data_IF_925455828077
#
_entry.id   IF_925455828077
#
_cell.length_a   1.000
_cell.length_b   1.000
_cell.length_c   1.000
_cell.angle_alpha   90.00
_cell.angle_beta   90.00
_cell.angle_gamma   90.00
#
_symmetry.space_group_name_H-M   'P 1'
#
loop_
_entity.id
_entity.type
_entity.pdbx_description
1 polymer ?
#
# COMPACT_ATOMS: atom_id res chain seq x y z
N UNK A 1 8.02 -0.03 -1.44
CA UNK A 1 9.24 -0.78 -0.81
C UNK A 1 8.68 -2.01 0.23
N UNK A 2 9.08 -3.12 0.17
CA UNK A 2 8.67 -3.92 1.12
C UNK A 2 8.94 -5.40 0.56
N UNK A 3 8.92 -6.34 1.17
CA UNK A 3 9.90 -7.50 1.31
C UNK A 3 8.62 -8.61 0.50
N UNK A 4 9.12 -8.99 -0.49
CA UNK A 4 8.37 -10.41 -1.94
C UNK A 4 8.96 -11.83 -1.28
N UNK A 5 8.15 -12.41 -0.17
CA UNK A 5 8.83 -13.75 -0.08
C UNK A 5 7.75 -15.20 -0.61
N UNK A 6 8.11 -15.93 -0.72
CA UNK A 6 7.41 -17.07 -1.09
C UNK A 6 7.04 -17.86 0.45
N UNK A 7 7.78 -18.13 1.39
CA UNK A 7 7.76 -18.19 2.63
C UNK A 7 7.71 -17.19 3.72
N UNK A 8 6.94 -17.89 4.86
CA UNK A 8 7.05 -17.16 6.12
C UNK A 8 5.81 -16.37 6.25
N UNK A 9 6.06 -15.47 7.36
CA UNK A 9 4.83 -14.24 7.35
C UNK A 9 4.27 -13.27 6.45
N UNK A 10 5.65 -13.39 5.41
CA UNK A 10 5.20 -12.48 4.27
C UNK A 10 4.54 -12.37 3.02
N UNK A 11 4.75 -14.00 3.27
CA UNK A 11 4.28 -14.94 2.22
C UNK A 11 3.54 -14.73 0.86
N UNK A 12 3.91 -13.21 0.46
CA UNK A 12 3.18 -12.66 -0.47
C UNK A 12 3.64 -12.89 -1.93
N UNK A 13 4.00 -13.60 -2.53
CA UNK A 13 4.39 -13.73 -3.62
C UNK A 13 3.81 -13.83 -4.76
N UNK A 14 2.42 -14.76 -4.62
CA UNK A 14 1.48 -15.68 -4.85
C UNK A 14 0.20 -14.36 -5.02
N UNK A 15 0.53 -13.01 -4.16
CA UNK A 15 -0.04 -12.19 -4.36
C UNK A 15 -0.10 -10.53 -5.27
N UNK A 16 1.67 -10.60 -4.90
CA UNK A 16 2.15 -9.92 -6.09
C UNK A 16 2.57 -10.74 -7.44
N UNK A 17 2.52 -11.55 -7.60
CA UNK A 17 2.99 -12.06 -8.99
C UNK A 17 1.85 -11.89 -10.09
N UNK A 18 0.88 -11.89 -9.32
CA UNK A 18 -0.69 -11.56 -10.79
C UNK A 18 -0.81 -9.62 -11.14
N UNK A 19 -0.02 -8.99 -10.11
CA UNK A 19 -0.11 -7.12 -10.29
C UNK A 19 1.45 -7.43 -10.91
N UNK A 20 2.42 -7.74 -10.73
CA UNK A 20 3.66 -7.76 -11.06
C UNK A 20 3.50 -8.15 -12.67
N UNK A 21 2.68 -9.53 -13.07
CA UNK A 21 2.40 -9.69 -14.38
C UNK A 21 1.71 -8.77 -15.23
N UNK A 22 1.05 -8.21 -14.65
CA UNK A 22 0.36 -6.82 -15.55
C UNK A 22 0.54 -5.96 -16.32
N UNK A 23 1.71 -5.67 -15.16
CA UNK A 23 2.92 -4.48 -15.11
C UNK A 23 4.03 -4.97 -16.14
N UNK A 24 3.94 -6.37 -16.60
CA UNK A 24 4.68 -6.28 -17.70
C UNK A 24 4.29 -6.81 -19.26
N UNK A 25 3.13 -6.74 -18.74
CA UNK A 25 2.28 -6.88 -20.54
C UNK A 25 1.80 -5.47 -20.42
N UNK A 26 1.79 -4.59 -19.98
CA UNK A 26 1.77 -3.29 -20.14
C UNK A 26 3.09 -2.05 -20.52
N UNK A 27 4.33 -3.25 -20.51
CA UNK A 27 5.76 -2.08 -20.20
C UNK A 27 5.86 -1.61 -18.95
N UNK A 28 5.00 -1.84 -18.29
CA UNK A 28 5.28 -0.83 -16.71
C UNK A 28 6.94 -1.52 -16.16
N UNK A 29 7.29 -0.84 -15.49
CA UNK A 29 8.41 -1.24 -15.11
C UNK A 29 8.46 -2.05 -13.00
N UNK A 30 8.06 -2.77 -12.93
CA UNK A 30 7.88 -3.67 -11.14
C UNK A 30 9.32 -3.34 -10.36
N UNK A 31 8.98 -2.72 -9.53
CA UNK A 31 10.50 -2.34 -8.76
C UNK A 31 9.92 -3.16 -7.40
N UNK A 32 10.71 -3.89 -7.02
CA UNK A 32 10.47 -4.20 -5.42
C UNK A 32 11.85 -4.47 -4.75
N UNK A 33 11.86 -3.48 -3.90
CA UNK A 33 12.75 -3.48 -2.60
C UNK A 33 13.06 -4.41 -1.35
N UNK A 34 13.78 -5.25 -1.31
CA UNK A 34 14.33 -5.75 -0.28
C UNK A 34 14.86 -5.09 1.11
N UNK A 35 14.25 -4.71 1.85
CA UNK A 35 15.11 -3.98 2.95
C UNK A 35 16.26 -3.89 3.55
N UNK A 36 16.26 -5.69 3.97
CA UNK A 36 17.03 -6.73 4.47
C UNK A 36 18.23 -7.23 3.51
N UNK A 37 17.68 -7.25 2.66
CA UNK A 37 19.13 -7.36 1.81
C UNK A 37 19.94 -5.98 1.25
N UNK A 38 18.94 -4.94 0.70
CA UNK A 38 19.54 -4.01 0.19
C UNK A 38 18.72 -2.74 0.99
N UNK A 39 18.99 -2.45 1.65
CA UNK A 39 18.56 -1.03 2.63
C UNK A 39 18.74 0.22 2.00
N UNK A 40 17.67 0.75 1.24
CA UNK A 40 17.25 2.28 1.12
C UNK A 40 17.67 3.50 2.02
N UNK A 41 18.23 4.19 1.78
CA UNK A 41 18.23 5.80 2.72
C UNK A 41 16.27 5.81 2.34
N UNK A 42 15.85 6.54 3.51
CA UNK A 42 14.84 6.87 3.97
C UNK A 42 14.28 8.15 2.70
N UNK A 43 14.92 8.99 2.18
CA UNK A 43 14.38 10.35 1.27
C UNK A 43 14.86 9.06 -0.35
N UNK A 44 15.42 8.49 -0.47
CA UNK A 44 15.40 7.23 -1.84
C UNK A 44 13.95 6.44 -1.65
N UNK A 45 13.99 5.81 -1.10
CA UNK A 45 12.47 5.44 -0.57
C UNK A 45 11.31 6.05 -0.95
N UNK A 46 11.25 7.24 -0.01
CA UNK A 46 10.42 8.56 -0.40
C UNK A 46 9.95 8.68 -1.77
N UNK A 47 11.53 9.48 -2.37
CA UNK A 47 11.70 9.50 -3.69
C UNK A 47 10.91 8.30 -5.07
N UNK A 48 11.27 7.61 -4.50
CA UNK A 48 10.48 5.95 -5.72
C UNK A 48 9.07 6.15 -5.54
N UNK A 49 8.59 5.99 -4.50
CA UNK A 49 7.58 5.93 -4.12
C UNK A 49 6.66 7.22 -4.88
N UNK A 50 6.95 8.52 -4.86
CA UNK A 50 6.34 9.77 -5.43
C UNK A 50 6.87 9.56 -6.98
N UNK A 51 7.60 8.96 -7.31
CA UNK A 51 8.04 8.67 -8.90
C UNK A 51 7.61 7.53 -9.55
N UNK A 52 6.72 6.82 -8.61
CA UNK A 52 6.24 5.45 -9.31
C UNK A 52 4.76 6.03 -9.86
N UNK A 53 4.51 5.34 -10.89
CA UNK A 53 3.21 5.42 -11.42
C UNK A 53 1.54 4.76 -10.28
N UNK A 54 2.07 3.81 -9.27
CA UNK A 54 1.43 2.86 -8.57
C UNK A 54 2.27 2.50 -7.56
N UNK A 55 1.86 2.97 -6.33
CA UNK A 55 2.60 2.22 -5.11
C UNK A 55 1.37 1.10 -4.01
N UNK A 56 1.17 0.14 -4.69
CA UNK A 56 -0.24 -0.97 -3.93
C UNK A 56 0.80 -1.44 -2.73
N UNK A 57 0.06 -1.87 -1.54
CA UNK A 57 0.01 -2.40 -0.43
C UNK A 57 -0.65 -3.77 -0.60
N UNK A 58 0.59 -4.46 -1.19
CA UNK A 58 -0.21 -6.34 -1.00
C UNK A 58 -0.05 -6.92 -0.71
N UNK A 59 -0.85 -7.76 0.36
CA UNK A 59 -0.54 -8.47 1.57
C UNK A 59 -0.51 -9.83 0.84
N UNK A 60 0.23 -10.67 1.84
CA UNK A 60 0.05 -12.15 1.44
C UNK A 60 -1.19 -12.66 2.51
N UNK A 61 -1.34 -13.79 2.03
CA UNK A 61 -2.67 -14.62 2.72
C UNK A 61 -2.45 -14.63 4.40
N UNK A 62 -1.13 -15.28 4.98
CA UNK A 62 -1.26 -14.75 6.44
C UNK A 62 -1.85 -13.14 7.30
N UNK A 63 -0.95 -12.14 6.42
CA UNK A 63 -1.91 -10.86 6.93
C UNK A 63 -3.15 -10.69 6.79
N UNK A 64 -3.50 -11.32 5.94
CA UNK A 64 -5.17 -11.02 5.23
C UNK A 64 -5.70 -12.06 6.77
N UNK A 65 -5.44 -13.25 6.71
CA UNK A 65 -6.28 -13.96 7.54
C UNK A 65 -5.98 -13.43 9.21
N UNK A 66 -4.86 -12.57 9.21
CA UNK A 66 -4.77 -12.04 11.03
C UNK A 66 -5.30 -10.55 11.19
N UNK A 67 -5.78 -10.06 9.76
CA UNK A 67 -6.34 -8.48 9.50
C UNK A 67 -5.19 -7.38 9.85
N UNK A 68 -3.54 -7.87 9.77
CA UNK A 68 -2.54 -7.16 10.29
C UNK A 68 -2.97 -5.90 9.42
N UNK A 69 -3.35 -4.62 9.55
CA UNK A 69 -2.66 -3.16 9.63
C UNK A 69 -1.42 -2.95 9.56
N UNK A 70 -0.57 -2.48 8.63
CA UNK A 70 1.04 -2.02 8.82
C UNK A 70 0.73 -0.27 8.12
N UNK A 71 1.68 0.21 8.31
CA UNK A 71 2.09 1.49 7.60
C UNK A 71 1.95 1.72 6.54
N UNK A 72 2.40 0.83 5.57
CA UNK A 72 2.59 1.02 4.46
C UNK A 72 1.64 1.54 3.16
N UNK A 73 0.44 1.74 3.58
CA UNK A 73 -0.52 2.48 2.76
C UNK A 73 -0.69 3.44 3.29
N UNK A 74 -1.19 3.87 4.50
CA UNK A 74 -0.86 5.33 5.09
C UNK A 74 0.50 5.90 4.82
N UNK A 75 1.39 5.51 4.70
CA UNK A 75 2.39 6.23 4.04
C UNK A 75 2.77 6.16 2.72
N UNK A 76 2.11 5.47 1.70
CA UNK A 76 2.36 6.06 0.34
C UNK A 76 1.00 7.08 -0.14
N UNK A 77 -0.17 7.25 0.63
CA UNK A 77 -1.06 7.70 0.59
C UNK A 77 -0.42 9.09 1.33
N UNK A 78 0.15 9.54 2.45
CA UNK A 78 0.75 10.27 2.66
C UNK A 78 2.34 11.25 1.81
N UNK A 79 2.48 10.21 1.19
CA UNK A 79 3.32 10.82 -0.35
C UNK A 79 2.61 11.26 -1.65
N UNK A 80 1.41 11.34 -1.94
CA UNK A 80 0.62 12.05 -2.55
C UNK A 80 -0.24 10.70 -3.57
N UNK A 81 0.45 9.75 -3.23
CA UNK A 81 -0.35 8.36 -3.92
C UNK A 81 -1.63 7.71 -3.63
N UNK A 82 -2.27 6.94 -4.73
CA UNK A 82 -3.32 6.84 -4.61
C UNK A 82 -3.18 5.70 -3.69
N UNK A 83 -4.30 4.93 -2.81
CA UNK A 83 -4.20 4.11 -2.08
C UNK A 83 -4.86 2.94 -2.51
N UNK A 84 -3.98 2.38 -2.54
CA UNK A 84 -4.64 0.53 -3.79
C UNK A 84 -3.93 -0.48 -2.27
N UNK A 85 -4.63 -1.46 -2.63
CA UNK A 85 -4.32 -2.57 -1.17
C UNK A 85 -5.61 -3.43 -1.44
N UNK A 86 -4.95 -5.14 -1.77
CA UNK A 86 -5.71 -6.42 -1.55
C UNK A 86 -6.34 -6.55 -0.29
N UNK A 87 -6.45 -5.47 1.03
CA UNK A 87 -7.15 -5.78 2.08
C UNK A 87 -8.03 -5.35 2.37
N UNK A 88 -9.26 -5.63 2.85
CA UNK A 88 -10.68 -5.36 3.20
C UNK A 88 -10.52 -4.30 4.59
N UNK A 89 -9.34 -4.94 5.30
CA UNK A 89 -9.43 -4.25 6.79
C UNK A 89 -8.55 -3.43 6.62
N UNK A 90 -7.77 -2.49 5.55
CA UNK A 90 -7.01 -1.79 5.26
C UNK A 90 -7.81 -0.19 4.42
N UNK A 91 -9.12 -1.43 3.66
CA UNK A 91 -10.11 -0.46 3.08
C UNK A 91 -11.16 -0.03 4.09
N UNK A 92 -11.24 -0.46 4.80
CA UNK A 92 -12.11 -0.23 5.88
C UNK A 92 -11.49 0.94 6.91
N UNK A 93 -10.38 0.24 7.53
CA UNK A 93 -9.28 1.41 8.33
C UNK A 93 -9.49 2.83 7.36
N UNK A 94 -9.44 2.81 5.77
CA UNK A 94 -9.89 4.54 5.39
C UNK A 94 -10.43 4.73 5.02
N UNK A 95 -11.86 3.75 5.81
CA UNK A 95 -13.28 4.57 5.69
C UNK A 95 -13.27 4.79 4.07
N UNK A 96 -13.00 3.90 3.16
CA UNK A 96 -12.84 3.71 1.43
C UNK A 96 -12.62 4.86 0.69
N UNK A 97 -11.51 5.39 1.58
CA UNK A 97 -10.57 6.53 1.04
C UNK A 97 -9.45 6.10 -0.02
N UNK A 98 -9.68 4.93 -0.64
CA UNK A 98 -8.56 3.84 -1.21
C UNK A 98 -9.51 2.55 -1.80
N UNK A 99 -8.35 2.43 -3.28
CA UNK A 99 -9.24 1.11 -3.46
C UNK A 99 -8.80 -0.12 -3.18
N UNK A 100 -9.65 -1.02 -3.31
CA UNK A 100 -9.51 -2.45 -2.91
C UNK A 100 -9.74 -3.52 -3.68
N UNK A 101 -8.70 -4.23 -4.20
CA UNK A 101 -9.77 -5.27 -4.53
C UNK A 101 -8.88 -6.85 -4.23
N UNK A 102 -10.11 -7.38 -3.88
CA UNK A 102 -9.39 -9.13 -3.35
C UNK A 102 -8.62 -9.42 -4.67
N UNK A 103 -8.56 -9.45 -5.88
CA UNK A 103 -7.99 -9.86 -6.96
C UNK A 103 -6.79 -8.89 -7.38
N UNK A 104 -5.48 -9.25 -6.86
CA UNK A 104 -4.68 -8.15 -7.28
C UNK A 104 -4.18 -8.08 -8.75
N UNK A 105 -4.55 -8.42 -9.81
CA UNK A 105 -4.74 -8.68 -11.26
C UNK A 105 -5.80 -7.65 -11.27
N UNK A 106 -6.70 -7.83 -10.69
CA UNK A 106 -7.94 -6.57 -11.33
C UNK A 106 -7.27 -5.19 -10.39
N UNK A 107 -6.69 -5.27 -9.31
CA UNK A 107 -6.06 -3.97 -8.66
C UNK A 107 -5.26 -3.39 -9.59
N UNK A 108 -4.54 -3.90 -10.16
CA UNK A 108 -3.60 -3.39 -11.21
C UNK A 108 -4.57 -2.63 -11.84
N UNK A 109 -5.93 -3.02 -12.40
CA UNK A 109 -6.90 -1.83 -13.92
C UNK A 109 -7.39 -1.47 -12.82
N UNK A 110 -7.89 -1.40 -11.74
CA UNK A 110 -8.75 -0.41 -10.54
C UNK A 110 -7.85 0.55 -10.50
N UNK A 111 -6.45 0.49 -10.38
CA UNK A 111 -5.56 1.58 -9.90
C UNK A 111 -5.02 2.26 -11.00
N UNK A 112 -4.76 1.84 -12.39
CA UNK A 112 -4.11 2.39 -13.42
C UNK A 112 -5.70 3.22 -14.39
N UNK A 113 -6.77 2.55 -14.13
CA UNK A 113 -8.07 3.77 -14.47
C UNK A 113 -7.87 4.95 -13.70
N UNK A 114 -7.91 4.59 -12.18
CA UNK A 114 -7.69 6.04 -11.12
C UNK A 114 -6.69 7.04 -11.21
N UNK A 115 -5.54 6.46 -12.06
CA UNK A 115 -4.00 7.05 -11.31
C UNK A 115 -4.14 8.65 -11.06
N UNK A 116 -4.72 9.39 -12.16
CA UNK A 116 -5.50 10.34 -12.04
C UNK A 116 -6.63 11.05 -11.72
N UNK A 117 -7.36 10.34 -10.42
CA UNK A 117 -8.22 10.87 -9.40
C UNK A 117 -7.86 11.28 -8.49
N UNK A 118 -7.51 12.65 -8.91
CA UNK A 118 -7.01 13.31 -7.66
C UNK A 118 -8.04 13.86 -6.54
N UNK A 119 -9.26 13.73 -6.78
CA UNK A 119 -10.29 14.02 -5.56
C UNK A 119 -9.54 12.34 -4.41
N UNK A 120 -9.88 11.37 -4.94
CA UNK A 120 -9.82 10.42 -4.09
C UNK A 120 -8.23 10.14 -3.41
N UNK A 121 -7.30 10.34 -4.32
CA UNK A 121 -6.17 11.03 -3.81
C UNK A 121 -5.76 12.31 -2.73
N UNK A 122 -6.40 12.90 -2.71
CA UNK A 122 -6.50 14.31 -1.79
C UNK A 122 -7.49 13.71 -0.58
N UNK A 123 -8.22 12.97 -0.81
CA UNK A 123 -9.77 12.73 0.35
C UNK A 123 -8.12 11.74 0.94
N UNK A 124 -7.71 10.75 0.35
CA UNK A 124 -7.07 9.75 1.37
C UNK A 124 -5.99 10.94 1.56
N UNK A 125 -5.41 11.36 1.35
CA UNK A 125 -4.23 12.44 2.03
C UNK A 125 -4.86 13.06 3.64
N UNK A 126 -5.86 13.63 2.89
CA UNK A 126 -6.38 14.27 4.23
C UNK A 126 -7.15 13.16 5.55
N UNK A 127 -7.50 12.15 5.50
CA UNK A 127 -7.81 11.21 6.20
C UNK A 127 -6.92 10.54 6.64
N UNK A 128 -5.76 10.53 5.89
CA UNK A 128 -4.52 9.71 6.69
C UNK A 128 -4.00 10.70 7.62
N UNK A 129 -4.02 11.93 7.45
CA UNK A 129 -3.86 12.71 8.52
C UNK A 129 -4.48 13.84 9.23
N UNK A 130 -5.56 13.48 9.70
CA UNK A 130 -6.59 13.32 10.51
C UNK A 130 -6.60 12.46 11.27
N UNK A 131 -6.73 11.00 11.31
CA UNK A 131 -7.03 9.85 11.67
C UNK A 131 -5.66 8.70 11.99
N UNK A 132 -4.77 8.75 11.23
CA UNK A 132 -3.71 8.02 11.00
C UNK A 132 -2.11 8.39 11.50
N UNK A 133 -2.01 9.25 11.78
CA UNK A 133 -0.79 9.86 12.14
C UNK A 133 -0.37 9.24 13.27
N UNK A 134 1.63 9.39 13.70
CA UNK A 134 1.58 8.68 14.59
C UNK A 134 0.83 9.71 15.91
N UNK A 135 0.77 10.95 15.68
CA UNK A 135 0.05 11.83 16.78
C UNK A 135 -1.84 11.27 17.41
N UNK A 136 -1.87 10.74 16.95
CA UNK A 136 -4.02 10.24 16.47
C UNK A 136 -3.70 8.88 17.11
N UNK A 137 -2.31 8.21 16.84
CA UNK A 137 -2.18 6.57 17.66
C UNK A 137 -1.62 6.94 19.03
N UNK A 138 -0.68 7.91 19.22
CA UNK A 138 -0.46 8.44 20.48
C UNK A 138 -1.79 8.95 21.58
N UNK A 139 -2.25 9.84 20.79
CA UNK A 139 -3.44 10.49 21.71
C UNK A 139 -4.46 9.49 21.94
N UNK A 140 -5.02 8.11 20.97
CA UNK A 140 -5.91 7.14 20.96
C UNK A 140 -5.32 6.23 22.52
N UNK A 141 -3.96 6.01 22.21
CA UNK A 141 -3.49 4.80 23.40
C UNK A 141 -3.15 5.75 25.31
N UNK A 142 -3.58 7.56 24.97
CA UNK A 142 -3.47 8.19 26.04
C UNK A 142 -5.00 7.79 26.50
N UNK A 143 -5.86 7.88 25.61
CA UNK A 143 -7.49 7.92 26.02
C UNK A 143 -7.99 6.28 26.71
N UNK A 144 -7.50 5.20 26.47
CA UNK A 144 -7.24 4.45 27.14
C UNK A 144 -6.71 4.09 28.31
N UNK A 145 -5.74 4.71 29.15
CA UNK A 145 -5.09 4.91 30.47
C UNK A 145 -5.89 5.57 31.25
#
# INVERSE_FOLDING_TARGET
CGTVSNSGVCENYSQVLPFAEECAKHHIQFAVNDPWQNPLPFEEVMRRIQESVLAPDIRGPEHLRTRVVTCRVFKNISYGHLGLTNSEEIFNEMDGNCIYNKDTRQLFYDGVENVDNFDLIKNGMQYVKENHTYINRAQSLLSVL
#
